data_IF_935690044528
#
_entry.id   IF_935690044528
#
_cell.length_a   1.000
_cell.length_b   1.000
_cell.length_c   1.000
_cell.angle_alpha   90.00
_cell.angle_beta   90.00
_cell.angle_gamma   90.00
#
_symmetry.space_group_name_H-M   'P 1'
#
loop_
_entity.id
_entity.type
_entity.pdbx_description
1 polymer ?
#
# COMPACT_ATOMS: atom_id res chain seq x y z
N UNK A 1 -34.43 -49.24 35.45
CA UNK A 1 -35.46 -48.62 36.56
C UNK A 1 -36.34 -47.32 35.95
N UNK A 2 -36.84 -46.76 35.23
CA UNK A 2 -38.29 -46.72 35.26
C UNK A 2 -38.62 -45.08 35.92
N UNK A 3 -38.80 -44.32 35.19
CA UNK A 3 -39.82 -42.49 35.06
C UNK A 3 -39.77 -42.07 36.30
N UNK A 4 -40.02 -40.43 35.92
CA UNK A 4 -40.83 -39.64 35.33
C UNK A 4 -40.64 -38.71 34.84
N UNK A 5 -41.59 -38.39 34.12
CA UNK A 5 -41.95 -36.67 32.77
C UNK A 5 -42.90 -35.67 33.70
N UNK A 6 -42.56 -34.36 34.04
CA UNK A 6 -43.73 -33.53 34.14
C UNK A 6 -43.33 -32.16 33.31
N UNK A 7 -44.61 -31.70 32.17
CA UNK A 7 -44.19 -30.38 31.76
C UNK A 7 -45.63 -29.96 31.85
N UNK A 8 -45.47 -28.14 31.90
CA UNK A 8 -46.53 -27.30 32.08
C UNK A 8 -46.50 -26.09 31.75
N UNK A 9 -47.37 -26.16 30.35
CA UNK A 9 -47.15 -24.98 29.75
C UNK A 9 -48.17 -24.07 29.85
N UNK A 10 -48.35 -22.97 30.30
CA UNK A 10 -49.33 -21.68 29.96
C UNK A 10 -49.44 -20.46 28.62
N UNK A 11 -50.58 -20.88 27.91
CA UNK A 11 -51.13 -20.12 26.83
C UNK A 11 -52.08 -20.07 26.91
N UNK A 12 -52.72 -18.45 26.72
CA UNK A 12 -54.31 -17.99 25.86
C UNK A 12 -54.11 -16.76 26.29
N UNK A 13 -54.92 -15.46 25.33
CA UNK A 13 -55.14 -14.93 23.65
C UNK A 13 -55.83 -13.74 23.91
N UNK A 14 -55.89 -13.53 22.85
CA UNK A 14 -56.15 -12.10 21.94
C UNK A 14 -57.64 -10.87 22.62
N UNK A 15 -57.73 -10.20 22.12
CA UNK A 15 -58.84 -9.19 21.58
C UNK A 15 -58.38 -7.96 21.17
N UNK A 16 -59.13 -7.97 19.77
CA UNK A 16 -59.00 -6.66 19.27
C UNK A 16 -60.40 -5.79 18.99
N UNK A 17 -60.67 -4.80 18.44
CA UNK A 17 -61.41 -3.95 17.94
C UNK A 17 -61.31 -2.39 17.60
N UNK A 18 -61.11 -1.91 16.23
CA UNK A 18 -61.67 -1.15 15.28
C UNK A 18 -62.03 0.18 16.03
N UNK A 19 -61.19 1.55 15.12
CA UNK A 19 -62.05 2.26 13.98
C UNK A 19 -62.47 3.68 14.69
N UNK A 20 -62.48 5.07 14.21
CA UNK A 20 -62.79 5.14 12.69
C UNK A 20 -63.28 6.65 13.17
N UNK A 21 -62.24 7.56 12.09
CA UNK A 21 -62.83 9.20 11.82
C UNK A 21 -63.17 10.10 12.87
N UNK A 22 -62.62 11.43 12.41
CA UNK A 22 -63.14 12.54 12.30
C UNK A 22 -62.85 13.77 13.09
N UNK A 23 -62.34 15.26 12.90
CA UNK A 23 -62.57 16.26 13.00
C UNK A 23 -62.45 17.36 14.00
N UNK A 24 -60.99 17.78 13.50
CA UNK A 24 -61.34 19.79 13.51
C UNK A 24 -60.22 19.71 14.09
N UNK A 25 -59.77 21.16 12.83
CA UNK A 25 -57.91 21.64 12.95
C UNK A 25 -58.85 22.59 14.04
N UNK A 26 -57.66 23.28 14.24
CA UNK A 26 -57.31 24.69 13.89
C UNK A 26 -55.54 24.76 13.29
N UNK A 27 -55.80 25.98 12.01
CA UNK A 27 -54.61 26.17 11.32
C UNK A 27 -53.61 27.17 12.36
N UNK A 28 -52.73 27.21 11.64
CA UNK A 28 -51.22 28.45 12.06
C UNK A 28 -50.26 27.74 12.69
N UNK A 29 -49.15 28.01 13.08
CA UNK A 29 -48.53 28.07 11.87
C UNK A 29 -47.08 27.76 11.69
N UNK A 30 -46.14 27.70 10.73
CA UNK A 30 -45.05 26.68 10.09
C UNK A 30 -44.12 27.07 11.38
N UNK A 31 -43.07 25.87 11.96
CA UNK A 31 -41.81 25.60 12.37
C UNK A 31 -41.18 24.15 11.80
N UNK A 32 -40.89 23.99 11.14
CA UNK A 32 -40.59 22.37 10.85
C UNK A 32 -39.15 22.23 11.89
N UNK A 33 -39.23 21.16 12.26
CA UNK A 33 -37.98 20.81 12.99
C UNK A 33 -36.67 20.44 12.02
N UNK A 34 -35.66 21.42 12.01
CA UNK A 34 -34.41 21.22 11.09
C UNK A 34 -34.03 19.36 10.96
N UNK A 35 -34.50 19.05 9.77
CA UNK A 35 -33.33 17.22 9.66
C UNK A 35 -31.76 17.87 10.04
N UNK A 36 -31.54 16.93 11.20
CA UNK A 36 -30.45 16.73 11.28
C UNK A 36 -29.56 16.10 10.10
N UNK A 37 -29.69 15.96 8.86
CA UNK A 37 -28.96 15.65 8.18
C UNK A 37 -27.76 16.42 7.71
N UNK A 38 -26.59 15.96 9.00
CA UNK A 38 -24.95 16.96 8.88
C UNK A 38 -24.40 15.63 8.35
N UNK A 39 -23.87 15.79 7.03
CA UNK A 39 -23.41 15.12 6.10
C UNK A 39 -22.14 15.23 7.01
N UNK A 40 -21.61 13.86 7.23
CA UNK A 40 -19.95 13.82 8.05
C UNK A 40 -19.02 14.25 6.64
N UNK A 41 -18.07 15.34 6.69
CA UNK A 41 -17.05 16.09 5.91
C UNK A 41 -16.08 14.46 5.30
N UNK A 42 -16.78 14.59 3.75
CA UNK A 42 -15.76 13.70 3.17
C UNK A 42 -13.86 14.07 3.96
N UNK A 43 -13.31 13.15 3.69
CA UNK A 43 -12.03 13.23 4.19
C UNK A 43 -11.12 12.73 2.89
N UNK A 44 -11.20 14.12 2.45
CA UNK A 44 -10.30 13.74 1.05
C UNK A 44 -8.92 13.43 1.01
N UNK A 45 -8.30 13.78 2.27
CA UNK A 45 -6.85 14.06 2.31
C UNK A 45 -5.88 12.95 2.56
N UNK A 46 -6.11 11.68 1.90
CA UNK A 46 -5.67 10.53 1.84
C UNK A 46 -5.15 10.03 -0.15
N UNK A 47 -6.22 10.27 -0.93
CA UNK A 47 -6.26 10.17 -2.36
C UNK A 47 -5.12 10.67 -3.43
N UNK A 48 -4.33 11.91 -2.89
CA UNK A 48 -3.41 12.56 -3.45
C UNK A 48 -2.04 11.40 -3.78
N UNK A 49 -2.46 10.77 -5.21
CA UNK A 49 -1.67 9.64 -6.21
C UNK A 49 -1.09 10.50 -7.22
N UNK A 50 -1.52 11.93 -7.09
CA UNK A 50 -1.34 12.98 -7.91
C UNK A 50 0.18 12.51 -8.41
N UNK A 51 1.14 12.36 -9.65
CA UNK A 51 2.54 12.43 -9.81
C UNK A 51 2.73 13.99 -9.73
N UNK A 52 2.98 14.60 -9.21
CA UNK A 52 3.52 16.59 -8.61
C UNK A 52 4.04 16.89 -9.86
N UNK A 53 3.57 16.65 -11.19
CA UNK A 53 4.43 17.66 -12.08
C UNK A 53 4.67 18.83 -11.88
N UNK A 54 5.51 19.29 -11.16
CA UNK A 54 5.89 20.17 -10.75
C UNK A 54 7.48 19.68 -11.12
N UNK A 55 8.90 20.17 -12.14
CA UNK A 55 9.96 19.80 -12.06
C UNK A 55 10.94 19.99 -10.59
N UNK A 56 11.13 19.05 -9.50
CA UNK A 56 11.73 18.93 -8.29
C UNK A 56 12.87 19.57 -8.53
N UNK A 57 13.23 20.50 -7.33
CA UNK A 57 15.12 20.33 -6.92
C UNK A 57 15.11 19.30 -7.14
N UNK A 58 16.34 18.27 -7.27
CA UNK A 58 17.18 17.02 -7.03
C UNK A 58 16.60 16.97 -5.52
N UNK A 59 16.78 17.62 -4.87
CA UNK A 59 16.66 17.54 -3.38
C UNK A 59 14.95 17.25 -3.11
N UNK A 60 14.10 17.69 -3.34
CA UNK A 60 12.34 17.69 -3.09
C UNK A 60 12.18 15.76 -3.53
N UNK A 61 13.17 15.43 -4.45
CA UNK A 61 12.61 14.20 -4.83
C UNK A 61 13.00 13.37 -3.86
N UNK A 62 14.28 13.44 -3.20
CA UNK A 62 14.44 12.42 -2.31
C UNK A 62 13.90 12.60 -1.13
N UNK A 63 13.18 13.76 -0.59
CA UNK A 63 12.60 13.71 0.37
C UNK A 63 10.90 13.29 0.30
N UNK A 64 10.65 13.66 -1.08
CA UNK A 64 9.21 12.93 -1.80
C UNK A 64 9.58 10.98 -1.38
N UNK A 65 10.95 10.19 -1.96
CA UNK A 65 10.68 8.87 -1.69
C UNK A 65 10.78 8.46 -0.10
N UNK A 66 12.06 9.45 0.72
CA UNK A 66 11.91 8.67 1.91
C UNK A 66 9.94 8.72 2.59
N UNK A 67 9.66 9.48 2.04
CA UNK A 67 7.92 9.98 2.80
C UNK A 67 7.26 8.39 2.44
N UNK A 68 7.51 8.38 0.87
CA UNK A 68 6.98 7.40 0.29
C UNK A 68 7.22 5.84 0.94
N UNK A 69 8.81 5.67 1.38
CA UNK A 69 9.10 4.58 1.91
C UNK A 69 8.70 4.28 3.27
N UNK A 70 8.55 5.58 3.66
CA UNK A 70 7.76 5.67 5.19
C UNK A 70 6.31 4.76 5.15
N UNK A 71 5.60 5.55 4.16
CA UNK A 71 4.22 5.25 4.05
C UNK A 71 4.44 3.45 3.52
N UNK A 72 5.26 3.21 2.95
CA UNK A 72 5.27 1.47 2.51
C UNK A 72 5.51 0.60 3.55
N UNK A 73 6.43 1.35 4.29
CA UNK A 73 6.43 0.59 5.99
C UNK A 73 5.47 0.41 6.80
N UNK A 74 5.14 1.53 6.99
CA UNK A 74 4.11 1.22 7.50
C UNK A 74 2.52 0.87 6.92
N UNK A 75 2.26 0.89 5.77
CA UNK A 75 1.29 -0.23 5.02
C UNK A 75 1.66 -1.51 5.22
N UNK A 76 3.05 -1.99 5.23
CA UNK A 76 3.11 -3.54 5.11
C UNK A 76 3.03 -3.74 6.54
N UNK A 77 3.35 -3.09 7.69
CA UNK A 77 3.11 -3.52 9.17
C UNK A 77 1.92 -3.75 9.16
N UNK A 78 0.84 -2.63 8.86
CA UNK A 78 -0.34 -2.66 9.29
C UNK A 78 -1.36 -3.98 8.38
N UNK A 79 -0.66 -4.29 7.19
CA UNK A 79 -1.47 -5.43 6.73
C UNK A 79 -0.72 -6.74 7.27
N UNK A 80 0.37 -7.11 7.73
CA UNK A 80 0.99 -7.79 8.77
C UNK A 80 -0.44 -8.84 9.52
N UNK A 81 -0.42 -7.19 10.72
CA UNK A 81 -1.72 -7.25 11.43
C UNK A 81 -2.75 -7.75 10.74
N UNK A 82 -3.61 -7.31 10.06
CA UNK A 82 -4.57 -7.73 9.60
C UNK A 82 -4.89 -8.53 8.51
N UNK A 83 -3.51 -8.89 8.13
CA UNK A 83 -3.34 -10.46 8.08
C UNK A 83 -3.59 -11.62 8.93
N UNK A 84 -2.69 -11.55 9.95
CA UNK A 84 -3.28 -12.36 11.03
C UNK A 84 -4.33 -12.68 11.68
N UNK A 85 -4.85 -11.13 11.74
CA UNK A 85 -6.84 -11.52 12.23
C UNK A 85 -7.74 -12.53 11.17
N UNK A 86 -7.03 -12.34 9.87
CA UNK A 86 -8.10 -13.09 8.82
C UNK A 86 -8.66 -11.89 7.57
N UNK A 87 -8.53 -10.58 8.15
CA UNK A 87 -8.77 -9.55 7.06
C UNK A 87 -8.28 -9.23 5.64
N UNK A 88 -7.07 -9.50 5.62
CA UNK A 88 -6.95 -9.66 4.59
C UNK A 88 -5.58 -11.09 4.20
N UNK A 89 -5.84 -11.22 2.78
CA UNK A 89 -5.39 -12.45 1.92
C UNK A 89 -3.54 -12.36 2.18
N UNK A 90 -3.01 -13.50 2.54
CA UNK A 90 -1.23 -13.28 2.55
C UNK A 90 -0.56 -12.84 1.39
N UNK A 91 -1.31 -12.81 0.22
CA UNK A 91 -1.05 -12.07 -1.42
C UNK A 91 -1.12 -10.61 -0.71
N UNK A 92 -1.22 -10.09 -0.38
CA UNK A 92 -1.79 -8.26 -0.05
C UNK A 92 -0.25 -8.10 0.74
N UNK A 93 -0.07 -8.89 1.66
CA UNK A 93 1.17 -7.94 2.77
C UNK A 93 2.45 -9.01 1.94
N UNK A 94 2.43 -9.93 1.22
CA UNK A 94 4.10 -10.41 0.17
C UNK A 94 3.72 -9.21 -0.56
N UNK A 95 2.90 -8.21 -1.70
CA UNK A 95 2.89 -7.43 -2.17
C UNK A 95 3.05 -5.85 -1.74
N UNK A 96 2.55 -5.61 -0.16
CA UNK A 96 3.16 -4.42 0.24
C UNK A 96 4.79 -4.65 0.91
N UNK A 97 5.35 -5.85 1.47
CA UNK A 97 6.24 -5.88 1.32
C UNK A 97 7.30 -5.98 0.38
N UNK A 98 7.24 -6.45 -0.51
CA UNK A 98 7.64 -6.03 -2.13
C UNK A 98 7.83 -4.79 -2.78
N UNK A 99 6.45 -3.56 -2.14
CA UNK A 99 6.77 -2.72 -2.57
C UNK A 99 7.74 -1.22 -1.89
N UNK A 100 8.08 -2.25 -0.15
CA UNK A 100 8.79 -1.41 0.42
C UNK A 100 9.93 -1.59 -0.20
N UNK A 101 10.59 -3.26 -0.46
CA UNK A 101 12.02 -3.20 -1.13
C UNK A 101 11.85 -2.27 -2.72
N UNK A 102 11.15 -2.10 -3.43
CA UNK A 102 11.03 -1.30 -4.34
C UNK A 102 11.03 0.29 -3.56
N UNK A 103 10.91 0.44 -3.00
CA UNK A 103 10.67 2.03 -2.30
C UNK A 103 12.36 1.98 -1.98
N UNK A 104 12.54 1.35 -1.52
CA UNK A 104 14.06 1.47 -0.57
C UNK A 104 15.27 1.57 -2.03
N UNK A 105 15.07 0.33 -2.51
CA UNK A 105 15.88 0.89 -4.37
C UNK A 105 15.70 2.47 -4.94
N UNK A 106 14.66 2.33 -5.11
CA UNK A 106 14.26 3.76 -5.89
C UNK A 106 14.89 5.46 -5.28
N UNK A 107 14.92 5.08 -3.50
CA UNK A 107 15.97 5.83 -3.07
C UNK A 107 17.38 6.07 -3.08
N UNK A 108 17.67 4.48 -2.45
CA UNK A 108 19.12 4.34 -3.16
C UNK A 108 19.40 5.14 -4.46
N UNK A 109 18.80 4.84 -5.91
CA UNK A 109 19.80 5.46 -6.79
C UNK A 109 18.99 6.91 -7.15
N UNK A 110 17.95 7.62 -5.86
CA UNK A 110 17.84 8.89 -6.02
C UNK A 110 19.22 9.64 -5.75
N UNK A 111 19.44 8.79 -4.38
CA UNK A 111 20.93 9.75 -3.82
C UNK A 111 21.93 9.15 -4.23
N UNK A 112 21.87 8.18 -5.25
CA UNK A 112 23.40 8.15 -6.44
C UNK A 112 23.60 8.94 -7.01
N UNK A 113 22.09 9.34 -7.94
CA UNK A 113 21.78 10.43 -8.81
C UNK A 113 22.30 11.84 -8.13
N UNK A 114 22.00 12.37 -7.48
CA UNK A 114 22.44 13.68 -6.21
C UNK A 114 23.49 13.28 -6.04
N UNK A 115 24.43 12.41 -5.81
CA UNK A 115 25.67 12.42 -5.12
C UNK A 115 26.56 12.98 -6.75
N UNK A 116 26.11 11.97 -8.27
CA UNK A 116 26.70 11.95 -9.19
C UNK A 116 26.69 13.64 -10.06
N UNK A 117 25.60 14.39 -9.23
CA UNK A 117 25.45 15.94 -9.70
C UNK A 117 26.41 16.96 -8.92
N UNK A 118 26.59 16.43 -7.41
CA UNK A 118 27.18 16.62 -6.67
C UNK A 118 28.86 16.63 -6.86
N UNK A 119 29.34 15.55 -7.03
CA UNK A 119 30.79 15.37 -7.58
C UNK A 119 30.99 15.76 -8.78
N UNK A 120 30.00 16.47 -9.83
CA UNK A 120 30.64 17.13 -11.27
C UNK A 120 30.34 18.29 -11.00
N UNK A 121 29.79 18.79 -9.73
CA UNK A 121 29.51 20.57 -9.70
C UNK A 121 30.78 20.91 -8.78
N UNK A 122 31.13 19.87 -7.54
CA UNK A 122 32.41 19.99 -7.23
C UNK A 122 33.79 20.03 -7.89
N UNK A 123 33.80 19.07 -9.14
CA UNK A 123 34.57 19.06 -10.06
C UNK A 123 34.86 20.49 -10.66
N UNK A 124 33.90 21.01 -11.51
CA UNK A 124 33.59 22.25 -11.98
C UNK A 124 34.16 23.68 -10.46
N UNK A 125 33.82 23.64 -9.49
CA UNK A 125 34.19 24.57 -8.49
C UNK A 125 35.78 24.73 -8.27
N UNK A 126 36.09 23.07 -8.40
CA UNK A 126 37.69 22.40 -8.28
C UNK A 126 38.61 23.42 -9.30
N UNK A 127 38.14 23.07 -10.45
CA UNK A 127 38.46 23.46 -11.91
C UNK A 127 38.46 25.13 -11.64
N UNK A 128 37.59 25.76 -10.95
CA UNK A 128 37.07 27.61 -10.98
C UNK A 128 38.05 27.72 -9.84
N UNK A 129 39.26 27.12 -9.01
CA UNK A 129 39.85 27.47 -7.45
C UNK A 129 38.94 27.93 -6.45
N UNK A 130 37.64 27.52 -6.73
CA UNK A 130 36.66 27.93 -5.75
C UNK A 130 36.55 26.87 -4.63
N UNK A 131 36.86 25.48 -4.75
CA UNK A 131 36.83 24.62 -3.52
C UNK A 131 37.90 23.62 -2.99
N UNK A 132 37.93 23.15 -2.82
CA UNK A 132 39.16 22.61 -2.42
C UNK A 132 39.44 21.25 -2.55
N UNK A 133 40.75 20.50 -3.54
CA UNK A 133 40.82 19.13 -3.71
C UNK A 133 40.30 18.17 -2.56
N UNK A 134 40.97 18.29 -1.27
CA UNK A 134 40.19 17.60 0.03
C UNK A 134 38.84 17.35 -0.13
N UNK A 135 37.69 18.32 -0.56
CA UNK A 135 36.17 18.59 -0.59
C UNK A 135 35.75 17.32 -2.21
N UNK A 136 36.62 17.87 -2.85
CA UNK A 136 36.02 17.25 -4.11
C UNK A 136 36.27 15.29 -3.36
N UNK A 137 37.46 14.73 -3.45
CA UNK A 137 37.63 13.68 -2.83
C UNK A 137 36.97 13.15 -1.70
N UNK A 138 36.27 13.89 -0.83
CA UNK A 138 35.59 13.53 0.41
C UNK A 138 34.18 13.17 -0.74
N UNK A 139 33.65 14.00 -1.28
CA UNK A 139 32.59 13.71 -2.02
C UNK A 139 32.75 12.45 -3.35
N UNK A 140 33.51 12.09 -3.67
CA UNK A 140 34.27 10.65 -4.31
C UNK A 140 33.75 9.58 -3.47
N UNK A 141 34.39 9.55 -2.31
CA UNK A 141 34.20 8.85 -1.69
C UNK A 141 32.92 8.34 -0.83
N UNK A 142 31.85 9.63 -0.67
CA UNK A 142 30.78 9.43 -0.51
C UNK A 142 30.18 9.02 -1.73
N UNK A 143 30.03 8.96 -2.68
CA UNK A 143 29.91 8.76 -4.19
C UNK A 143 29.86 7.47 -4.19
N UNK A 144 30.95 6.58 -4.29
CA UNK A 144 31.44 5.33 -4.01
C UNK A 144 30.72 4.30 -3.25
N UNK A 145 30.54 4.98 -2.04
CA UNK A 145 29.82 4.45 -0.65
C UNK A 145 28.24 4.36 -1.28
N UNK A 146 27.74 5.13 -1.89
CA UNK A 146 26.14 5.21 -2.22
C UNK A 146 26.20 4.29 -3.60
N UNK A 147 27.03 4.39 -4.40
CA UNK A 147 27.06 3.51 -5.31
C UNK A 147 26.71 1.79 -5.40
N UNK A 148 27.99 1.34 -3.77
CA UNK A 148 27.74 0.22 -3.50
C UNK A 148 26.27 -0.27 -2.70
N UNK A 149 25.64 1.05 -1.58
CA UNK A 149 24.22 1.20 -1.18
C UNK A 149 23.07 0.98 -2.23
N UNK A 150 23.42 1.12 -3.77
CA UNK A 150 22.22 1.23 -4.64
C UNK A 150 22.74 -0.11 -5.27
N UNK A 151 23.86 -0.34 -5.52
CA UNK A 151 23.78 -1.61 -5.78
C UNK A 151 23.49 -3.05 -5.03
N UNK A 152 23.79 -2.77 -3.69
CA UNK A 152 22.94 -3.77 -3.01
C UNK A 152 21.01 -3.62 -3.03
N UNK A 153 20.65 -2.65 -2.91
CA UNK A 153 19.44 -2.40 -2.94
C UNK A 153 18.62 -2.78 -4.02
N UNK A 154 19.39 -2.84 -5.19
CA UNK A 154 19.33 -3.43 -6.36
C UNK A 154 18.96 -4.75 -6.73
N UNK A 155 20.18 -5.41 -6.34
CA UNK A 155 20.17 -6.69 -5.72
C UNK A 155 18.92 -7.15 -4.88
N UNK A 156 18.94 -6.32 -4.14
CA UNK A 156 17.69 -7.29 -2.96
C UNK A 156 16.37 -6.96 -3.87
N UNK A 157 15.97 -5.91 -4.57
CA UNK A 157 14.64 -5.80 -5.25
C UNK A 157 14.94 -6.81 -6.32
N UNK A 158 16.05 -7.09 -6.69
CA UNK A 158 15.69 -8.49 -7.84
C UNK A 158 15.52 -9.42 -7.38
N UNK A 159 15.65 -9.66 -6.04
CA UNK A 159 16.02 -11.07 -5.54
C UNK A 159 14.60 -11.31 -4.82
N UNK A 160 14.04 -10.18 -4.21
CA UNK A 160 12.47 -10.20 -3.95
C UNK A 160 11.55 -10.11 -4.96
N UNK A 161 11.81 -9.79 -6.16
CA UNK A 161 11.20 -9.35 -7.09
C UNK A 161 11.11 -11.41 -8.03
N UNK A 162 12.02 -11.77 -7.83
CA UNK A 162 12.07 -12.93 -8.21
C UNK A 162 11.50 -14.15 -6.86
N UNK A 163 11.56 -13.92 -5.92
CA UNK A 163 10.91 -14.94 -5.24
C UNK A 163 9.41 -14.83 -5.02
N UNK A 164 9.00 -13.51 -5.41
CA UNK A 164 7.68 -12.85 -5.52
C UNK A 164 6.60 -13.37 -6.66
N UNK A 165 7.67 -13.72 -7.83
CA UNK A 165 6.86 -14.04 -9.19
C UNK A 165 6.84 -15.84 -9.00
N UNK A 166 8.14 -16.84 -8.09
CA UNK A 166 8.46 -18.11 -8.30
C UNK A 166 6.74 -18.62 -7.10
N UNK A 167 7.11 -17.45 -6.25
CA UNK A 167 5.61 -17.95 -5.33
C UNK A 167 4.24 -17.76 -5.61
N UNK A 168 4.23 -16.86 -6.77
CA UNK A 168 2.93 -16.74 -7.82
C UNK A 168 2.84 -18.07 -8.36
N UNK A 169 3.65 -18.64 -8.94
CA UNK A 169 3.66 -19.55 -10.00
C UNK A 169 3.41 -20.90 -9.07
N UNK A 170 3.83 -21.26 -7.66
CA UNK A 170 3.66 -21.97 -6.92
C UNK A 170 2.15 -22.01 -6.67
N UNK A 171 1.62 -20.50 -6.60
CA UNK A 171 -0.11 -20.86 -5.89
C UNK A 171 -0.74 -20.81 -6.96
N UNK A 172 -0.57 -20.01 -8.26
CA UNK A 172 -1.26 -20.73 -9.28
C UNK A 172 -1.55 -21.86 -9.98
N UNK A 173 -0.22 -22.53 -9.52
CA UNK A 173 -0.18 -24.27 -9.67
C UNK A 173 -0.88 -24.75 -8.86
N UNK A 174 -1.18 -24.63 -7.43
CA UNK A 174 -2.21 -25.35 -6.81
C UNK A 174 -3.58 -24.39 -6.83
N UNK A 175 -4.05 -23.40 -7.22
CA UNK A 175 -5.22 -23.16 -7.23
C UNK A 175 -5.88 -23.73 -8.82
N UNK A 176 -5.29 -24.12 -9.70
CA UNK A 176 -5.06 -24.95 -10.96
C UNK A 176 -5.15 -26.46 -10.63
N UNK A 177 -4.73 -26.80 -9.69
CA UNK A 177 -5.02 -28.22 -9.20
C UNK A 177 -6.33 -28.48 -8.38
N UNK A 178 -6.38 -27.53 -7.69
CA UNK A 178 -7.92 -27.51 -7.09
C UNK A 178 -8.87 -27.04 -7.81
N UNK A 179 -9.15 -26.55 -9.18
CA UNK A 179 -9.63 -26.41 -10.28
C UNK A 179 -10.66 -24.73 -10.27
N UNK A 180 -9.54 -23.74 -9.32
CA UNK A 180 -10.47 -22.64 -8.77
C UNK A 180 -8.94 -21.26 -9.87
N UNK A 181 -8.45 -21.76 -10.48
CA UNK A 181 -7.69 -20.98 -11.12
C UNK A 181 -7.24 -21.91 -12.77
N UNK A 182 -7.32 -20.62 -14.05
CA UNK A 182 -6.78 -21.28 -15.07
C UNK A 182 -5.61 -21.76 -15.65
N UNK A 183 -5.11 -22.43 -16.94
CA UNK A 183 -4.06 -23.14 -17.52
C UNK A 183 -3.60 -21.39 -17.60
N UNK A 184 -4.25 -20.38 -18.51
CA UNK A 184 -3.92 -18.50 -18.65
C UNK A 184 -2.89 -18.47 -17.14
N UNK A 185 -3.46 -18.47 -16.12
CA UNK A 185 -3.14 -17.81 -15.22
C UNK A 185 -1.92 -18.21 -14.96
N UNK A 186 -1.88 -19.90 -14.39
CA UNK A 186 -0.51 -19.93 -14.56
C UNK A 186 0.75 -20.15 -15.82
N UNK A 187 0.51 -20.19 -16.69
CA UNK A 187 1.22 -19.61 -18.11
C UNK A 187 1.89 -18.64 -17.79
N UNK A 188 0.44 -16.99 -17.44
CA UNK A 188 0.76 -15.76 -17.17
C UNK A 188 2.19 -15.44 -15.93
N UNK A 189 1.56 -16.59 -14.94
CA UNK A 189 3.34 -16.52 -13.86
C UNK A 189 4.52 -16.91 -14.29
N UNK A 190 4.16 -18.09 -15.45
CA UNK A 190 5.39 -18.94 -15.30
C UNK A 190 6.04 -17.13 -16.58
N UNK A 191 5.81 -16.90 -17.35
CA UNK A 191 6.12 -15.75 -18.48
C UNK A 191 6.66 -14.53 -17.89
N UNK A 192 6.00 -14.11 -16.46
CA UNK A 192 6.89 -12.94 -15.67
C UNK A 192 7.93 -13.70 -15.11
N UNK A 193 7.87 -14.96 -14.82
CA UNK A 193 9.10 -15.65 -13.86
C UNK A 193 10.32 -15.90 -15.09
N UNK A 194 10.24 -16.17 -16.27
CA UNK A 194 10.61 -16.22 -17.22
C UNK A 194 11.70 -15.02 -17.84
N UNK A 195 10.61 -13.76 -17.76
CA UNK A 195 11.11 -12.29 -17.86
C UNK A 195 12.36 -12.01 -16.88
N UNK A 196 12.08 -12.14 -15.48
CA UNK A 196 12.90 -11.62 -14.75
C UNK A 196 14.15 -12.72 -14.39
N UNK A 197 13.78 -13.75 -15.32
CA UNK A 197 15.00 -14.76 -15.12
C UNK A 197 16.06 -14.14 -16.72
N UNK A 198 15.62 -13.61 -18.05
CA UNK A 198 16.15 -13.63 -18.93
C UNK A 198 17.91 -12.12 -18.09
N UNK A 199 18.58 -12.42 -18.90
CA UNK A 199 19.43 -11.58 -19.09
C UNK A 199 18.96 -10.18 -19.27
N UNK A 200 19.09 -9.19 -18.01
CA UNK A 200 19.08 -7.80 -18.54
C UNK A 200 20.44 -7.46 -19.53
N UNK A 201 19.82 -6.87 -20.88
CA UNK A 201 21.03 -6.39 -21.97
C UNK A 201 21.18 -5.31 -21.15
#
# INVERSE_FOLDING_TARGET
MRRMLTLSATVVVATAIMALAADQLPQNESEEPDSFDIEPPLLKQNLSNEPSSAMPAPDGDVARLEKQLERAKRSAAGAERLYKIGVLAKVEVEQRLLKVVRCESNLANAQLARAKEEVAAQESQVAAGESTKNELEAAKVALAQLTEAAQMAAAKRERAEFEAAEANVRRQQKLLALGSADKSDVNRAQEKLAELKAPKN
#
